data_IF_642988956393
#
_entry.id   IF_642988956393
#
_cell.length_a   1.000
_cell.length_b   1.000
_cell.length_c   1.000
_cell.angle_alpha   90.00
_cell.angle_beta   90.00
_cell.angle_gamma   90.00
#
_symmetry.space_group_name_H-M   'P 1'
#
loop_
_entity.id
_entity.type
_entity.pdbx_description
1 polymer ?
#
# COMPACT_ATOMS: atom_id res chain seq x y z
N UNK A 1 27.54 -37.05 46.74
CA UNK A 1 25.58 -36.57 46.18
C UNK A 1 24.40 -37.03 46.52
N UNK A 2 24.08 -36.43 47.42
CA UNK A 2 23.01 -37.34 48.24
C UNK A 2 21.78 -37.83 46.98
N UNK A 3 21.10 -38.73 47.40
CA UNK A 3 20.47 -39.80 46.84
C UNK A 3 19.24 -39.16 46.56
N UNK A 4 18.53 -37.58 47.45
CA UNK A 4 17.69 -37.28 47.10
C UNK A 4 18.01 -36.31 46.03
N UNK A 5 18.66 -35.75 45.80
CA UNK A 5 19.27 -34.61 45.01
C UNK A 5 19.22 -35.98 43.27
N UNK A 6 19.77 -36.99 43.44
CA UNK A 6 19.69 -37.97 42.31
C UNK A 6 18.30 -37.68 41.62
N UNK A 7 17.47 -38.21 42.92
CA UNK A 7 16.01 -38.38 42.34
C UNK A 7 15.34 -37.52 42.18
N UNK A 8 15.56 -36.14 42.67
CA UNK A 8 14.91 -34.57 41.94
C UNK A 8 15.57 -34.36 40.60
N UNK A 9 16.55 -35.32 40.14
CA UNK A 9 17.42 -34.95 39.00
C UNK A 9 16.84 -35.30 37.95
N UNK A 10 16.31 -36.88 38.12
CA UNK A 10 15.89 -37.81 37.09
C UNK A 10 14.28 -37.56 36.77
N UNK A 11 13.56 -37.02 38.46
CA UNK A 11 11.96 -36.46 38.12
C UNK A 11 11.54 -35.37 36.56
N UNK A 12 13.25 -34.50 36.81
CA UNK A 12 13.05 -33.39 36.25
C UNK A 12 13.34 -33.98 34.54
N UNK A 13 14.22 -35.27 34.39
CA UNK A 13 14.53 -35.01 33.09
C UNK A 13 13.46 -36.06 32.30
N UNK A 14 12.41 -36.82 33.46
CA UNK A 14 11.18 -37.35 32.97
C UNK A 14 10.12 -36.29 32.73
N UNK A 15 10.15 -35.69 33.16
CA UNK A 15 8.61 -34.30 32.98
C UNK A 15 9.42 -33.99 31.41
N UNK A 16 10.71 -33.28 31.39
CA UNK A 16 11.11 -32.82 29.85
C UNK A 16 10.80 -33.47 28.99
N UNK A 17 11.12 -35.36 28.79
CA UNK A 17 10.80 -36.03 28.21
C UNK A 17 9.05 -35.98 27.48
N UNK A 18 8.19 -36.11 28.65
CA UNK A 18 6.66 -36.30 28.35
C UNK A 18 6.59 -34.40 27.73
N UNK A 19 7.33 -33.30 28.35
CA UNK A 19 6.81 -32.33 27.18
C UNK A 19 7.15 -32.59 25.98
N UNK A 20 8.25 -33.05 25.49
CA UNK A 20 8.70 -33.34 24.31
C UNK A 20 7.65 -34.24 23.28
N UNK A 21 7.31 -35.37 24.24
CA UNK A 21 6.43 -36.16 23.27
C UNK A 21 5.18 -35.41 22.82
N UNK A 22 4.80 -34.41 23.80
CA UNK A 22 3.21 -33.54 23.59
C UNK A 22 3.25 -33.22 22.69
N UNK A 23 4.63 -32.43 22.53
CA UNK A 23 4.97 -31.73 21.29
C UNK A 23 5.10 -32.46 19.70
N UNK A 24 5.56 -33.65 19.76
CA UNK A 24 5.41 -34.89 18.54
C UNK A 24 4.01 -34.98 18.51
N UNK A 25 3.36 -35.32 19.19
CA UNK A 25 2.18 -35.67 19.25
C UNK A 25 1.05 -34.76 18.30
N UNK A 26 1.24 -33.92 18.80
CA UNK A 26 0.98 -32.49 17.74
C UNK A 26 1.19 -32.47 16.53
N UNK A 27 1.99 -32.67 16.02
CA UNK A 27 2.83 -32.73 14.22
C UNK A 27 1.89 -34.11 13.91
N UNK A 28 1.88 -35.05 14.22
CA UNK A 28 1.63 -36.19 13.62
C UNK A 28 -0.33 -35.86 12.87
N UNK A 29 -1.09 -34.63 13.45
CA UNK A 29 -2.43 -35.08 13.34
C UNK A 29 -2.85 -33.70 11.57
N UNK A 30 -1.56 -33.29 11.60
CA UNK A 30 -1.42 -31.97 10.40
C UNK A 30 -0.86 -32.38 9.49
N UNK A 31 -0.47 -33.80 9.20
CA UNK A 31 0.33 -34.91 8.28
C UNK A 31 -0.77 -35.92 7.47
N UNK A 32 -1.60 -35.76 7.44
CA UNK A 32 -3.08 -37.00 6.84
C UNK A 32 -4.13 -36.81 6.66
N UNK A 33 -4.47 -35.55 6.33
CA UNK A 33 -5.47 -34.79 5.54
C UNK A 33 -5.07 -34.31 3.94
N UNK A 34 -4.19 -35.11 3.58
CA UNK A 34 -3.64 -34.82 2.07
C UNK A 34 -3.93 -36.09 0.96
N UNK A 35 -4.99 -36.77 0.89
CA UNK A 35 -5.31 -37.76 -0.22
C UNK A 35 -6.83 -37.74 -0.43
N UNK A 36 -7.52 -37.25 -1.18
CA UNK A 36 -8.71 -37.47 -2.04
C UNK A 36 -9.02 -36.12 -2.77
N UNK A 37 -8.91 -36.25 -3.57
CA UNK A 37 -9.06 -35.35 -5.38
C UNK A 37 -10.05 -36.64 -5.74
N UNK A 38 -10.85 -36.41 -5.94
CA UNK A 38 -11.97 -37.19 -6.32
C UNK A 38 -13.43 -36.87 -6.98
N UNK A 39 -13.92 -36.21 -7.65
CA UNK A 39 -15.38 -36.04 -7.91
C UNK A 39 -15.99 -34.65 -7.18
N UNK A 40 -16.31 -33.98 -8.18
CA UNK A 40 -17.38 -32.78 -7.65
C UNK A 40 -18.31 -32.57 -9.07
N UNK A 41 -19.71 -32.92 -9.46
CA UNK A 41 -20.33 -32.94 -10.73
C UNK A 41 -20.69 -31.85 -10.63
N UNK A 42 -20.50 -30.86 -12.19
CA UNK A 42 -20.67 -30.17 -13.36
C UNK A 42 -22.58 -30.08 -12.91
N UNK A 43 -22.77 -28.51 -12.70
CA UNK A 43 -24.50 -27.70 -13.14
C UNK A 43 -24.88 -26.67 -11.53
N UNK A 44 -25.05 -26.41 -11.58
CA UNK A 44 -26.09 -25.27 -12.80
C UNK A 44 -26.10 -23.86 -12.71
N UNK A 45 -26.35 -23.08 -13.34
CA UNK A 45 -26.69 -21.39 -13.48
C UNK A 45 -28.31 -20.92 -12.55
N UNK A 46 -27.37 -20.21 -11.77
CA UNK A 46 -28.75 -19.66 -11.00
C UNK A 46 -27.86 -18.11 -10.88
N UNK A 47 -28.53 -16.71 -11.22
CA UNK A 47 -27.85 -15.36 -10.93
C UNK A 47 -28.97 -14.66 -9.40
N UNK A 48 -28.07 -14.38 -8.76
CA UNK A 48 -28.31 -13.66 -7.19
C UNK A 48 -26.88 -12.91 -6.92
N UNK A 49 -27.40 -11.32 -7.38
CA UNK A 49 -26.69 -10.09 -6.59
C UNK A 49 -26.70 -11.22 -5.01
N UNK A 50 -25.34 -11.60 -4.58
CA UNK A 50 -24.91 -11.31 -3.11
C UNK A 50 -23.56 -11.82 -2.66
N UNK A 51 -22.94 -11.04 -1.81
CA UNK A 51 -21.72 -11.17 -0.95
C UNK A 51 -20.86 -12.25 -1.57
N UNK A 52 -19.50 -11.52 -2.27
CA UNK A 52 -18.25 -11.79 -2.52
C UNK A 52 -17.57 -11.74 -0.68
N UNK A 53 -18.31 -11.95 0.30
CA UNK A 53 -16.91 -12.20 1.42
C UNK A 53 -15.63 -13.43 0.83
N UNK A 54 -14.85 -12.67 -0.05
CA UNK A 54 -13.97 -13.67 -0.58
C UNK A 54 -13.42 -14.59 0.57
N UNK A 55 -12.83 -15.68 0.50
CA UNK A 55 -12.04 -16.31 1.43
C UNK A 55 -10.52 -15.66 0.94
N UNK A 56 -10.20 -15.06 2.27
CA UNK A 56 -8.67 -14.37 2.16
C UNK A 56 -7.90 -16.04 1.52
N UNK A 57 -7.32 -15.18 0.74
CA UNK A 57 -6.04 -16.46 -0.08
C UNK A 57 -4.75 -15.69 0.48
N UNK A 58 -3.73 -16.20 1.26
CA UNK A 58 -2.57 -15.44 1.81
C UNK A 58 -1.31 -15.65 0.38
N UNK A 59 -2.05 -16.69 -0.34
CA UNK A 59 -0.81 -17.01 -1.71
C UNK A 59 -1.26 -15.83 -3.12
N UNK A 60 -2.35 -14.72 -2.80
CA UNK A 60 -2.18 -14.02 -3.39
C UNK A 60 -2.09 -12.38 -3.29
N UNK A 61 -2.26 -11.57 -4.08
CA UNK A 61 -1.90 -10.37 -4.09
C UNK A 61 -3.60 -10.08 -3.59
N UNK A 62 -3.91 -9.02 -2.53
CA UNK A 62 -4.65 -8.52 -2.24
C UNK A 62 -5.19 -6.86 -2.29
N UNK A 63 -6.29 -6.72 -3.48
CA UNK A 63 -6.19 -4.80 -3.27
C UNK A 63 -6.51 -4.42 -1.79
N UNK A 64 -5.50 -3.47 -1.27
CA UNK A 64 -6.19 -3.15 -0.04
C UNK A 64 -6.51 -1.78 -0.20
N UNK A 65 -6.68 -0.61 -1.40
CA UNK A 65 -7.44 0.05 -1.46
C UNK A 65 -6.91 0.72 -3.32
N UNK A 66 -7.98 1.12 -3.88
CA UNK A 66 -8.39 1.06 -5.54
C UNK A 66 -6.57 1.45 -5.82
N UNK A 67 -5.86 0.47 -6.97
CA UNK A 67 -5.11 1.14 -7.39
C UNK A 67 -3.65 0.11 -6.57
N UNK A 68 -4.26 -0.11 -5.52
CA UNK A 68 -2.93 -0.57 -4.41
C UNK A 68 -3.00 -2.03 -4.06
N UNK A 69 -2.08 -2.94 -4.49
CA UNK A 69 -2.17 -4.40 -4.21
C UNK A 69 -1.04 -4.50 -3.24
N UNK A 70 -1.62 -5.70 -2.26
CA UNK A 70 -0.38 -5.78 -1.63
C UNK A 70 -0.07 -7.71 -1.66
N UNK A 71 1.02 -8.00 -2.36
CA UNK A 71 0.78 -9.71 -1.88
C UNK A 71 2.33 -9.84 -2.12
N UNK A 72 2.31 -11.77 -1.95
CA UNK A 72 3.40 -12.48 -2.05
C UNK A 72 4.45 -12.66 -3.14
N UNK A 73 5.36 -12.98 -3.11
CA UNK A 73 6.25 -13.19 -4.32
C UNK A 73 5.61 -14.21 -5.37
N UNK A 74 4.48 -14.77 -4.53
CA UNK A 74 3.94 -15.95 -5.51
C UNK A 74 3.08 -14.99 -6.58
N UNK A 75 2.73 -13.72 -6.58
CA UNK A 75 1.67 -13.22 -6.94
C UNK A 75 2.42 -12.72 -8.66
N UNK A 76 3.82 -13.01 -8.66
CA UNK A 76 4.33 -12.88 -9.87
C UNK A 76 4.26 -13.94 -10.82
N UNK A 77 4.07 -15.11 -10.21
CA UNK A 77 4.03 -16.67 -11.01
C UNK A 77 3.22 -16.26 -11.95
N UNK A 78 3.47 -16.85 -13.01
CA UNK A 78 2.07 -17.03 -14.31
C UNK A 78 1.48 -18.43 -13.31
N UNK A 79 0.53 -18.01 -13.61
CA UNK A 79 -0.75 -19.70 -13.24
C UNK A 79 -1.11 -20.50 -14.74
N UNK A 80 -0.32 -21.78 -14.95
CA UNK A 80 -0.54 -22.15 -15.93
C UNK A 80 -1.46 -23.43 -15.86
N UNK A 81 -3.26 -22.58 -16.53
CA UNK A 81 -4.34 -23.11 -16.65
C UNK A 81 -4.39 -24.26 -17.60
N UNK A 82 -4.63 -25.87 -17.11
CA UNK A 82 -5.08 -26.90 -18.03
C UNK A 82 -5.38 -26.79 -19.33
N UNK A 83 -5.93 -25.31 -19.56
CA UNK A 83 -6.11 -25.26 -20.88
C UNK A 83 -5.09 -24.91 -21.84
N UNK A 84 -3.89 -24.48 -21.68
CA UNK A 84 -3.07 -23.73 -22.17
C UNK A 84 -2.86 -21.96 -22.20
N UNK A 85 -3.98 -21.47 -21.67
CA UNK A 85 -3.46 -19.40 -21.18
C UNK A 85 -2.99 -19.65 -20.13
N UNK A 86 -1.87 -19.02 -19.92
CA UNK A 86 -1.12 -18.66 -19.19
C UNK A 86 -1.45 -16.84 -18.80
N UNK A 87 -2.18 -17.21 -17.43
CA UNK A 87 -2.90 -15.65 -17.30
C UNK A 87 -1.84 -15.42 -16.21
N UNK A 88 -1.24 -13.69 -16.11
CA UNK A 88 -0.59 -13.17 -15.38
C UNK A 88 -1.28 -12.24 -14.52
N UNK A 89 -1.06 -12.19 -13.22
CA UNK A 89 -1.67 -11.51 -12.16
C UNK A 89 -1.08 -9.92 -12.72
N UNK A 90 0.02 -9.73 -13.33
CA UNK A 90 0.28 -8.52 -13.62
C UNK A 90 -0.28 -7.87 -14.75
N UNK A 91 -0.27 -8.64 -15.80
CA UNK A 91 -1.12 -8.44 -17.10
C UNK A 91 -2.63 -8.57 -16.64
N UNK A 92 -3.67 -9.27 -15.99
CA UNK A 92 -5.05 -9.05 -15.46
C UNK A 92 -5.04 -7.99 -15.17
N UNK A 93 -4.58 -7.53 -13.70
CA UNK A 93 -4.32 -6.38 -13.14
C UNK A 93 -4.32 -4.96 -14.06
N UNK A 94 -3.54 -4.76 -14.75
CA UNK A 94 -3.12 -4.00 -15.28
C UNK A 94 -1.73 -2.92 -14.73
N UNK A 95 -0.80 -4.09 -13.77
CA UNK A 95 0.49 -3.39 -12.77
C UNK A 95 1.45 -2.89 -13.73
N UNK A 96 1.33 -1.43 -13.57
CA UNK A 96 2.61 -0.68 -14.38
C UNK A 96 3.83 -0.25 -13.18
N UNK A 97 3.55 -0.86 -12.07
CA UNK A 97 4.41 -0.58 -11.01
C UNK A 97 4.96 -1.68 -9.92
N UNK A 98 6.26 -2.21 -9.45
CA UNK A 98 5.74 -3.04 -8.39
C UNK A 98 7.25 -2.32 -7.82
N UNK A 99 6.51 -2.71 -6.39
CA UNK A 99 7.60 -2.49 -5.38
C UNK A 99 7.73 -3.95 -4.32
N UNK A 100 9.14 -4.06 -4.66
CA UNK A 100 9.74 -5.08 -3.88
C UNK A 100 10.00 -4.20 -2.49
N UNK A 101 9.11 -5.16 -0.94
CA UNK A 101 9.67 -4.75 0.35
C UNK A 101 10.14 -6.02 0.78
N UNK A 102 10.56 -6.80 0.09
CA UNK A 102 11.77 -8.10 0.72
C UNK A 102 13.08 -7.96 0.17
N UNK A 103 13.98 -8.94 0.70
CA UNK A 103 15.09 -8.76 0.08
C UNK A 103 15.54 -8.65 -1.09
N UNK A 104 15.93 -7.26 -1.66
CA UNK A 104 16.64 -7.75 -2.82
C UNK A 104 17.16 -8.34 -3.84
N UNK A 105 18.21 -9.11 -3.09
CA UNK A 105 18.43 -9.63 -4.01
C UNK A 105 17.43 -11.17 -4.16
N UNK A 106 16.73 -11.95 -3.48
CA UNK A 106 15.92 -13.07 -3.20
C UNK A 106 15.37 -12.41 -4.62
N UNK A 107 14.22 -11.07 -4.76
CA UNK A 107 13.89 -10.80 -5.37
C UNK A 107 14.19 -10.61 -7.24
N UNK A 108 15.68 -10.06 -7.04
CA UNK A 108 16.01 -10.30 -8.38
C UNK A 108 16.51 -11.77 -9.01
N UNK A 109 17.14 -12.83 -7.91
CA UNK A 109 16.99 -14.23 -8.38
C UNK A 109 15.66 -14.75 -8.71
N UNK A 110 14.49 -14.56 -8.35
CA UNK A 110 13.25 -14.39 -8.20
C UNK A 110 12.96 -14.30 -10.11
N UNK A 111 13.14 -12.93 -10.34
CA UNK A 111 12.68 -12.19 -11.56
C UNK A 111 13.72 -12.52 -12.41
N UNK A 112 15.23 -12.21 -12.65
CA UNK A 112 16.22 -13.17 -13.72
C UNK A 112 16.13 -14.83 -13.78
N UNK A 113 15.77 -15.60 -13.04
CA UNK A 113 16.62 -16.89 -13.02
C UNK A 113 14.53 -17.30 -12.59
N UNK A 114 13.79 -17.29 -12.40
CA UNK A 114 12.63 -18.16 -12.60
C UNK A 114 11.67 -18.51 -14.06
N UNK A 115 11.51 -19.28 -14.60
CA UNK A 115 10.82 -19.60 -15.84
C UNK A 115 9.49 -19.22 -15.80
N UNK A 116 9.25 -19.16 -14.25
CA UNK A 116 7.77 -18.95 -14.25
C UNK A 116 7.19 -17.39 -13.91
N UNK A 117 8.09 -16.62 -14.06
CA UNK A 117 8.00 -15.02 -13.78
C UNK A 117 8.31 -14.62 -15.24
N UNK A 118 7.17 -13.69 -15.90
CA UNK A 118 7.16 -12.61 -17.35
C UNK A 118 7.02 -11.46 -16.63
N UNK A 119 8.10 -10.20 -16.79
CA UNK A 119 7.49 -9.32 -16.27
C UNK A 119 7.37 -7.90 -17.59
N UNK A 120 7.17 -7.59 -18.03
CA UNK A 120 6.73 -6.92 -19.01
C UNK A 120 7.73 -5.47 -18.83
N UNK A 121 8.41 -5.46 -20.29
CA UNK A 121 9.81 -3.91 -20.11
C UNK A 121 9.10 -2.70 -19.88
N UNK A 122 7.81 -2.40 -19.82
CA UNK A 122 7.39 -0.78 -19.62
C UNK A 122 7.40 -0.85 -17.90
N UNK A 123 6.93 -1.94 -17.01
CA UNK A 123 7.00 -2.04 -15.71
C UNK A 123 7.80 -1.59 -14.92
N UNK A 124 7.42 -0.15 -14.07
CA UNK A 124 8.67 0.18 -12.78
C UNK A 124 8.65 -0.44 -12.28
N UNK A 125 10.10 -0.53 -11.43
CA UNK A 125 10.35 -2.20 -10.13
C UNK A 125 11.29 -1.15 -9.42
N UNK A 126 11.08 -1.01 -8.70
CA UNK A 126 11.81 -0.54 -7.28
C UNK A 126 12.14 -1.42 -6.04
N UNK A 127 12.90 -1.48 -5.54
CA UNK A 127 13.30 -2.33 -4.45
C UNK A 127 13.66 -1.51 -3.37
N UNK A 128 12.85 -1.50 -2.12
CA UNK A 128 12.94 -0.83 -1.19
C UNK A 128 13.33 -1.98 -0.26
N UNK A 129 14.95 -1.84 0.40
CA UNK A 129 15.55 -2.62 1.05
C UNK A 129 16.68 -1.57 1.80
N UNK A 130 16.35 -0.84 3.49
CA UNK A 130 16.84 -0.24 4.01
C UNK A 130 18.37 -0.82 4.14
N UNK A 131 18.75 -2.63 4.08
CA UNK A 131 19.50 -2.78 5.30
C UNK A 131 20.19 -3.28 3.82
N UNK A 132 20.43 -2.26 2.41
CA UNK A 132 20.97 -3.62 1.72
C UNK A 132 22.52 -2.92 0.82
N UNK A 133 23.16 -3.15 1.23
CA UNK A 133 24.68 -3.11 1.21
C UNK A 133 25.58 -4.20 0.21
N UNK A 134 24.99 -5.17 -0.48
CA UNK A 134 25.34 -5.89 -1.07
C UNK A 134 26.22 -4.95 -2.46
N UNK A 135 27.46 -5.55 -3.25
CA UNK A 135 27.68 -5.40 -4.70
C UNK A 135 27.95 -6.93 -5.71
N UNK A 136 26.94 -7.42 -6.77
CA UNK A 136 27.05 -8.40 -7.92
C UNK A 136 26.29 -7.82 -9.11
N UNK A 137 26.69 -8.74 -9.93
CA UNK A 137 26.75 -8.38 -11.09
C UNK A 137 25.21 -8.18 -11.64
N UNK A 138 24.06 -9.52 -11.00
CA UNK A 138 23.34 -9.66 -10.70
C UNK A 138 22.94 -7.78 -10.40
N UNK A 139 23.27 -7.69 -9.39
CA UNK A 139 22.72 -6.09 -9.07
C UNK A 139 23.20 -4.84 -10.31
N UNK A 140 23.96 -4.82 -10.96
CA UNK A 140 24.66 -4.01 -11.82
C UNK A 140 23.80 -4.30 -13.49
N UNK A 141 23.46 -5.54 -13.57
CA UNK A 141 22.22 -5.86 -15.00
C UNK A 141 20.73 -5.02 -14.13
N UNK A 142 20.59 -5.37 -13.43
CA UNK A 142 19.20 -4.67 -12.96
C UNK A 142 19.48 -3.44 -12.71
N UNK A 143 20.18 -2.63 -12.40
CA UNK A 143 20.35 -1.13 -12.40
C UNK A 143 20.53 -0.78 -13.75
N UNK A 144 21.50 -1.49 -14.35
CA UNK A 144 21.40 -0.96 -15.82
C UNK A 144 19.82 -1.28 -16.69
N UNK A 145 19.32 -2.24 -15.97
CA UNK A 145 17.82 -2.53 -17.12
C UNK A 145 17.07 -1.87 -16.10
N UNK A 146 16.59 -1.90 -15.16
CA UNK A 146 15.23 -0.85 -14.55
C UNK A 146 15.65 0.36 -14.46
N UNK A 147 16.99 0.73 -14.35
CA UNK A 147 17.32 2.56 -13.95
C UNK A 147 16.73 2.71 -15.46
N UNK A 148 16.93 2.35 -16.53
CA UNK A 148 16.80 2.96 -17.53
C UNK A 148 15.24 3.44 -17.90
N UNK A 149 14.53 2.11 -17.15
CA UNK A 149 12.95 2.16 -17.82
C UNK A 149 12.72 3.36 -16.56
N UNK A 150 12.73 3.29 -15.12
CA UNK A 150 12.46 4.56 -14.40
C UNK A 150 12.87 6.11 -15.09
N UNK A 151 13.88 6.09 -15.58
CA UNK A 151 14.63 7.15 -15.81
C UNK A 151 14.10 7.80 -17.26
N UNK A 152 13.59 6.60 -18.17
CA UNK A 152 12.80 7.64 -19.33
C UNK A 152 11.29 7.29 -19.03
N UNK A 153 10.91 6.84 -17.81
CA UNK A 153 9.57 7.43 -17.26
C UNK A 153 9.77 9.20 -16.55
N UNK A 154 10.68 8.91 -16.04
CA UNK A 154 10.82 10.39 -15.04
C UNK A 154 10.93 11.56 -16.33
N UNK A 155 11.89 11.19 -17.05
CA UNK A 155 12.27 12.09 -18.13
C UNK A 155 11.54 12.62 -18.95
N UNK A 156 10.38 11.70 -19.63
CA UNK A 156 8.95 11.51 -20.41
C UNK A 156 8.26 12.75 -19.67
N UNK A 157 8.45 12.02 -18.20
CA UNK A 157 6.93 12.78 -17.40
C UNK A 157 7.42 14.18 -17.06
N UNK A 158 8.56 14.60 -16.90
CA UNK A 158 9.46 16.16 -16.64
C UNK A 158 9.47 16.42 -17.67
N UNK A 159 9.54 16.27 -19.00
CA UNK A 159 9.51 16.87 -20.54
C UNK A 159 7.93 17.20 -20.68
N UNK A 160 7.27 16.69 -20.46
CA UNK A 160 5.90 16.66 -20.73
C UNK A 160 4.92 17.49 -19.97
N UNK A 161 5.32 17.70 -18.58
CA UNK A 161 4.30 18.15 -17.69
C UNK A 161 4.64 19.04 -16.78
N UNK A 162 5.33 20.70 -17.96
CA UNK A 162 6.16 21.60 -17.09
C UNK A 162 5.62 22.24 -16.14
N UNK A 163 4.45 21.78 -15.01
CA UNK A 163 3.55 22.04 -14.22
C UNK A 163 4.03 21.34 -13.05
N UNK A 164 4.61 20.49 -13.22
CA UNK A 164 4.61 19.51 -12.13
C UNK A 164 4.62 19.41 -10.81
N UNK A 165 5.64 20.56 -10.69
CA UNK A 165 5.57 20.68 -9.07
C UNK A 165 4.23 21.20 -8.72
N UNK A 166 3.30 21.32 -9.43
CA UNK A 166 1.84 21.59 -8.42
C UNK A 166 1.34 20.30 -9.02
N UNK A 167 1.84 19.03 -9.18
CA UNK A 167 0.75 17.58 -9.46
C UNK A 167 0.98 16.85 -7.82
N UNK A 168 2.26 17.48 -7.64
CA UNK A 168 2.00 16.40 -6.08
C UNK A 168 2.84 17.17 -5.09
N UNK A 169 2.96 17.45 -3.95
CA UNK A 169 3.00 17.91 -2.70
C UNK A 169 4.92 17.77 -2.86
N UNK A 170 5.45 18.93 -2.23
CA UNK A 170 7.04 19.01 -2.07
C UNK A 170 7.26 17.50 -1.51
N UNK A 171 8.82 17.17 -1.79
CA UNK A 171 9.12 15.97 -0.74
C UNK A 171 9.92 17.02 0.76
N UNK A 172 9.90 16.62 1.94
CA UNK A 172 10.61 17.82 3.22
C UNK A 172 12.03 18.05 2.80
N UNK A 173 12.36 19.12 3.47
CA UNK A 173 13.51 19.51 3.41
C UNK A 173 14.62 19.38 2.25
N UNK A 174 13.82 20.51 1.36
CA UNK A 174 14.41 20.59 -0.17
C UNK A 174 14.97 19.11 -0.79
N UNK A 175 14.67 17.80 -0.05
CA UNK A 175 14.98 16.56 -1.03
C UNK A 175 13.53 16.78 -2.52
N UNK A 176 14.43 16.15 -3.58
CA UNK A 176 14.00 15.86 -4.68
C UNK A 176 13.41 14.59 -4.57
N UNK A 177 12.39 14.14 -6.09
CA UNK A 177 12.11 12.86 -5.85
C UNK A 177 12.95 12.37 -7.19
N UNK A 178 14.55 12.62 -7.74
CA UNK A 178 15.19 12.21 -8.11
C UNK A 178 15.34 10.93 -7.42
N UNK A 179 15.49 9.88 -8.90
CA UNK A 179 15.36 8.47 -8.04
C UNK A 179 16.86 8.02 -9.17
N UNK A 180 18.15 7.86 -9.09
CA UNK A 180 19.13 7.39 -9.41
C UNK A 180 19.16 6.19 -9.17
N UNK A 181 18.56 5.41 -9.26
CA UNK A 181 18.83 4.02 -8.57
C UNK A 181 17.31 3.32 -8.66
N UNK A 182 16.90 2.26 -8.97
CA UNK A 182 15.75 1.09 -8.56
C UNK A 182 16.22 0.76 -7.23
N UNK A 183 17.38 0.83 -6.90
CA UNK A 183 17.13 -0.03 -5.37
C UNK A 183 17.38 1.34 -4.39
N UNK A 184 16.32 1.07 -3.54
CA UNK A 184 15.86 2.26 -2.58
C UNK A 184 16.56 2.37 -1.17
N UNK A 185 17.80 2.33 -1.20
CA UNK A 185 18.50 1.50 0.08
C UNK A 185 18.51 3.07 1.44
N UNK A 186 19.13 2.65 2.60
CA UNK A 186 19.62 3.80 3.38
C UNK A 186 18.81 3.62 4.65
N UNK A 187 19.30 4.35 5.56
CA UNK A 187 18.68 4.36 6.92
C UNK A 187 17.21 5.30 7.39
N UNK A 188 17.49 6.40 6.21
CA UNK A 188 16.10 7.48 6.32
C UNK A 188 15.09 6.86 5.88
N UNK A 189 14.49 5.56 6.12
CA UNK A 189 13.26 5.00 5.59
C UNK A 189 11.73 6.19 5.87
N UNK A 190 12.00 7.32 5.92
CA UNK A 190 10.55 8.27 6.66
C UNK A 190 10.99 8.60 4.96
N UNK A 191 12.46 9.18 4.34
CA UNK A 191 12.69 9.93 2.99
C UNK A 191 12.28 9.02 1.81
N UNK A 192 12.24 7.97 2.19
CA UNK A 192 12.03 7.22 1.20
C UNK A 192 10.69 6.53 1.04
N UNK A 193 9.75 6.75 2.33
CA UNK A 193 8.53 6.75 2.05
C UNK A 193 7.99 7.63 1.25
N UNK A 194 8.24 8.70 1.62
CA UNK A 194 8.26 10.22 0.65
C UNK A 194 8.55 9.61 -0.52
N UNK A 195 9.39 9.54 -0.94
CA UNK A 195 9.73 9.16 -2.72
C UNK A 195 9.09 8.19 -3.14
N UNK A 196 8.78 7.32 -2.90
CA UNK A 196 7.93 6.41 -3.50
C UNK A 196 6.51 6.71 -3.46
N UNK A 197 6.08 7.31 -2.62
CA UNK A 197 4.59 7.89 -2.55
C UNK A 197 4.34 8.58 -3.50
N UNK A 198 5.19 10.08 -3.38
CA UNK A 198 5.00 10.85 -4.15
C UNK A 198 5.54 10.37 -5.56
N UNK A 199 6.07 9.76 -6.20
CA UNK A 199 6.71 9.07 -7.21
C UNK A 199 5.18 7.81 -7.95
N UNK A 200 3.94 7.53 -6.98
CA UNK A 200 3.08 6.74 -7.07
C UNK A 200 1.86 7.56 -7.60
N UNK A 201 1.69 9.28 -6.49
CA UNK A 201 0.93 9.86 -7.13
C UNK A 201 1.45 10.71 -8.29
N UNK A 202 2.48 10.44 -8.59
CA UNK A 202 2.97 11.72 -10.21
C UNK A 202 2.57 10.63 -11.27
N UNK A 203 2.57 9.82 -10.70
CA UNK A 203 2.32 8.10 -12.32
C UNK A 203 0.54 8.33 -11.91
N UNK A 204 0.22 8.21 -11.12
CA UNK A 204 -1.86 8.31 -11.23
C UNK A 204 -1.98 9.50 -11.51
N UNK A 205 -1.45 10.71 -11.57
CA UNK A 205 -2.21 11.61 -12.53
C UNK A 205 -1.69 11.90 -13.61
N UNK A 206 -0.96 11.34 -14.77
CA UNK A 206 -0.61 11.19 -15.64
C UNK A 206 -1.60 9.83 -16.23
N UNK A 207 -1.40 8.62 -16.10
CA UNK A 207 -1.70 7.39 -16.45
C UNK A 207 -3.39 7.28 -15.87
N UNK A 208 -3.84 8.36 -15.38
CA UNK A 208 -5.19 8.42 -15.23
C UNK A 208 -5.71 7.05 -13.86
N UNK A 209 -6.90 6.50 -13.53
CA UNK A 209 -6.80 5.85 -11.86
C UNK A 209 -6.28 4.53 -12.56
N UNK A 210 -6.18 3.96 -13.90
CA UNK A 210 -6.04 2.64 -14.51
C UNK A 210 -4.84 1.76 -13.97
N UNK A 211 -3.73 2.85 -13.49
CA UNK A 211 -2.48 3.05 -13.22
C UNK A 211 -2.74 2.11 -11.41
N UNK A 212 -2.41 0.40 -11.44
CA UNK A 212 -1.88 -0.41 -10.67
C UNK A 212 -0.44 -0.79 -9.97
N UNK A 213 -0.25 -0.46 -8.65
CA UNK A 213 0.82 -1.06 -8.25
C UNK A 213 0.69 -2.07 -7.00
N UNK A 214 1.67 -2.99 -7.33
CA UNK A 214 1.62 -3.83 -6.58
C UNK A 214 2.93 -3.25 -5.48
N UNK A 215 2.50 -3.64 -3.99
CA UNK A 215 3.48 -3.97 -2.81
C UNK A 215 4.06 -5.10 -2.85
N UNK A 216 5.24 -5.75 -2.96
CA UNK A 216 5.42 -6.97 -2.64
C UNK A 216 6.65 -7.52 -1.56
N UNK A 217 6.54 -8.59 -0.63
CA UNK A 217 7.53 -9.10 -0.32
C UNK A 217 7.52 -10.61 -0.48
N UNK A 218 8.32 -11.48 0.09
CA UNK A 218 8.31 -13.10 -0.15
C UNK A 218 7.12 -13.61 0.07
N UNK A 219 6.35 -13.15 1.59
CA UNK A 219 5.41 -13.73 2.13
C UNK A 219 4.00 -12.99 1.98
N UNK A 220 4.35 -11.70 1.29
CA UNK A 220 3.42 -10.35 1.05
C UNK A 220 2.75 -9.92 2.86
N UNK A 221 3.64 -10.04 3.06
CA UNK A 221 3.19 -10.08 4.92
C UNK A 221 4.35 -9.42 5.90
N UNK A 222 5.19 -9.19 5.29
CA UNK A 222 6.89 -8.24 5.47
C UNK A 222 6.16 -6.80 6.27
N UNK A 223 7.19 -6.35 7.13
CA UNK A 223 6.61 -5.77 8.34
C UNK A 223 6.86 -4.14 7.23
N UNK A 224 7.85 -4.47 6.13
CA UNK A 224 8.41 -2.85 5.46
C UNK A 224 7.25 -3.06 4.59
N UNK A 225 6.81 -3.79 3.29
CA UNK A 225 5.80 -3.83 3.02
C UNK A 225 4.33 -3.38 3.92
N UNK A 226 4.44 -3.42 5.08
CA UNK A 226 3.31 -3.56 5.68
C UNK A 226 3.01 -1.89 6.38
N UNK A 227 4.68 -1.05 6.77
CA UNK A 227 4.69 -0.13 6.53
C UNK A 227 4.74 0.56 5.81
N UNK A 228 5.04 0.37 4.31
CA UNK A 228 5.02 1.05 3.12
C UNK A 228 3.56 1.74 2.84
N UNK A 229 2.40 0.47 3.19
CA UNK A 229 1.26 0.28 2.84
C UNK A 229 0.35 1.40 3.30
N UNK A 230 0.81 1.58 4.63
CA UNK A 230 0.37 2.23 6.01
C UNK A 230 0.82 3.57 5.76
N UNK A 231 2.15 3.78 5.15
CA UNK A 231 2.34 5.48 4.54
C UNK A 231 1.98 5.89 3.44
N UNK A 232 1.50 4.65 2.25
CA UNK A 232 0.28 4.95 1.58
C UNK A 232 -1.10 5.28 1.98
N UNK A 233 -1.48 4.87 2.62
CA UNK A 233 -2.57 4.81 3.71
C UNK A 233 -3.07 6.42 4.00
N UNK A 234 -2.18 6.48 4.70
CA UNK A 234 -1.80 8.04 5.63
C UNK A 234 -1.63 9.27 4.53
N UNK A 235 -1.12 9.21 3.57
CA UNK A 235 -0.90 9.80 2.76
C UNK A 235 -2.16 10.12 1.90
N UNK A 236 -2.81 9.39 1.30
CA UNK A 236 -3.81 9.28 0.14
C UNK A 236 -5.31 9.02 0.70
N UNK A 237 -5.44 8.99 2.08
CA UNK A 237 -7.14 8.74 2.57
C UNK A 237 -6.71 9.73 3.87
N UNK A 238 -5.22 10.42 4.11
CA UNK A 238 -5.59 11.24 5.66
C UNK A 238 -5.62 10.04 7.06
N UNK A 239 -5.63 8.96 6.87
CA UNK A 239 -5.51 7.80 8.06
C UNK A 239 -4.38 7.86 9.05
N UNK A 240 -4.53 8.07 10.22
CA UNK A 240 -3.71 7.80 11.12
C UNK A 240 -3.41 6.22 11.35
N UNK A 241 -1.97 5.96 12.11
CA UNK A 241 -1.53 4.86 12.14
C UNK A 241 -2.23 3.70 12.85
N UNK A 242 -2.87 3.86 13.82
CA UNK A 242 -3.90 3.19 14.09
C UNK A 242 -5.43 2.34 12.68
N UNK A 243 -5.43 3.62 12.12
CA UNK A 243 -6.76 3.08 11.13
C UNK A 243 -6.34 2.40 10.33
N UNK A 244 -4.90 3.04 9.83
CA UNK A 244 -4.26 2.77 8.65
C UNK A 244 -4.29 0.95 8.91
N UNK A 245 -3.24 0.61 9.91
CA UNK A 245 -3.12 -0.55 10.03
C UNK A 245 -4.39 -1.18 10.54
N UNK A 246 -5.65 -0.94 11.00
CA UNK A 246 -6.81 -1.85 11.19
C UNK A 246 -7.78 -2.04 9.47
N UNK A 247 -7.55 -1.06 8.61
CA UNK A 247 -7.68 -1.22 7.11
C UNK A 247 -6.78 -2.51 6.68
N UNK A 248 -5.58 -2.53 6.69
CA UNK A 248 -4.77 -3.08 5.94
C UNK A 248 -4.59 -4.56 6.90
N UNK A 249 -5.01 -4.90 8.08
CA UNK A 249 -5.48 -6.31 8.76
C UNK A 249 -7.27 -6.67 8.06
N UNK A 250 -7.63 -6.08 7.70
CA UNK A 250 -9.16 -6.44 7.27
C UNK A 250 -8.89 -6.65 6.26
N UNK A 251 -8.35 -6.19 5.18
CA UNK A 251 -8.27 -6.60 3.71
C UNK A 251 -7.08 -7.95 3.74
N UNK A 252 -6.26 -8.17 4.60
CA UNK A 252 -4.98 -9.21 4.85
C UNK A 252 -4.62 -9.69 6.09
N UNK A 253 -5.78 -10.40 7.03
CA UNK A 253 -5.76 -10.71 8.12
C UNK A 253 -4.25 -11.52 8.58
N UNK A 254 -3.46 -12.15 7.76
CA UNK A 254 -1.95 -12.77 8.43
C UNK A 254 -1.13 -12.01 8.47
N UNK A 255 -1.05 -10.10 8.16
CA UNK A 255 -0.22 -9.40 8.70
C UNK A 255 -0.29 -8.72 10.49
N UNK A 256 0.80 -9.32 10.62
CA UNK A 256 1.14 -9.03 12.22
C UNK A 256 1.22 -7.51 12.54
N UNK A 257 0.78 -7.36 13.89
CA UNK A 257 0.78 -6.28 14.40
C UNK A 257 2.07 -5.67 14.51
N UNK A 258 3.20 -4.73 14.15
CA UNK A 258 4.55 -3.93 14.33
C UNK A 258 4.08 -3.61 15.83
N UNK A 259 4.86 -4.08 15.79
CA UNK A 259 5.79 -4.29 17.88
C UNK A 259 6.93 -3.75 18.42
N UNK A 260 6.98 -2.84 18.93
CA UNK A 260 7.90 -1.59 19.48
C UNK A 260 8.71 -2.78 20.28
N UNK A 261 8.72 -3.60 20.52
CA UNK A 261 9.67 -4.83 20.99
C UNK A 261 10.76 -5.10 20.06
N UNK A 262 10.14 -5.28 19.23
CA UNK A 262 11.56 -5.59 17.76
C UNK A 262 11.50 -4.54 17.26
N UNK A 263 13.34 -4.32 17.20
CA UNK A 263 13.70 -2.98 16.81
C UNK A 263 13.65 -2.40 15.54
N UNK A 264 13.31 -3.76 14.53
CA UNK A 264 12.75 -3.49 13.10
C UNK A 264 11.87 -2.61 13.08
N UNK A 265 10.66 -3.18 13.61
CA UNK A 265 9.51 -2.84 14.12
C UNK A 265 9.62 -1.20 14.68
N UNK A 266 10.21 -1.37 14.96
CA UNK A 266 10.29 0.34 16.07
C UNK A 266 10.86 1.14 15.32
N UNK A 267 11.75 1.08 14.12
CA UNK A 267 12.18 1.98 13.51
C UNK A 267 11.18 2.35 12.17
N UNK A 268 10.33 1.27 12.03
CA UNK A 268 9.68 1.30 10.98
C UNK A 268 8.33 2.47 11.52
N UNK A 269 7.81 2.06 12.76
CA UNK A 269 6.64 2.60 13.69
C UNK A 269 7.46 4.04 13.68
N UNK A 270 8.56 4.84 14.26
CA UNK A 270 8.85 6.21 14.30
C UNK A 270 9.33 6.64 13.03
N UNK A 271 9.45 6.21 12.03
CA UNK A 271 9.71 6.43 10.47
C UNK A 271 8.39 6.64 10.17
N UNK A 272 7.25 5.92 10.39
CA UNK A 272 5.75 6.26 9.91
C UNK A 272 5.33 7.51 10.88
N UNK A 273 5.23 7.84 12.16
CA UNK A 273 5.02 8.75 12.92
C UNK A 273 5.28 10.09 12.39
N UNK A 274 6.85 9.75 11.99
CA UNK A 274 7.37 10.74 11.79
C UNK A 274 6.75 11.48 10.00
N UNK A 275 7.06 10.22 8.96
CA UNK A 275 5.89 10.83 7.70
C UNK A 275 5.12 11.33 7.95
N UNK A 276 4.42 10.92 8.75
CA UNK A 276 2.65 11.80 9.03
C UNK A 276 2.11 13.02 9.23
N UNK A 277 3.56 13.18 10.67
CA UNK A 277 3.06 14.57 11.17
C UNK A 277 3.97 15.74 9.93
N UNK A 278 4.75 15.24 9.30
CA UNK A 278 5.42 16.06 8.39
C UNK A 278 4.99 16.02 6.87
N UNK A 279 4.11 15.01 6.36
CA UNK A 279 2.99 15.33 6.12
C UNK A 279 2.14 15.83 5.92
N UNK A 280 1.44 15.77 7.14
CA UNK A 280 0.43 17.03 7.41
C UNK A 280 0.74 18.53 6.69
N UNK A 281 1.78 18.44 7.64
CA UNK A 281 2.48 19.92 7.57
C UNK A 281 2.71 20.52 5.57
N UNK A 282 3.41 19.56 5.25
CA UNK A 282 3.42 19.93 3.92
C UNK A 282 2.29 20.14 3.05
N UNK A 283 1.07 18.89 3.36
CA UNK A 283 -0.47 19.53 2.91
C UNK A 283 -1.23 20.24 3.27
N UNK A 284 -0.52 21.16 4.51
CA UNK A 284 -1.55 22.26 4.87
C UNK A 284 -0.44 23.38 4.29
N UNK A 285 0.64 23.38 4.31
CA UNK A 285 1.55 24.33 3.39
C UNK A 285 0.89 24.80 1.72
N UNK A 286 0.75 24.05 1.40
CA UNK A 286 -0.01 23.54 0.14
C UNK A 286 -1.40 22.79 -0.33
N UNK A 287 -2.40 23.22 0.11
CA UNK A 287 -4.03 22.87 0.57
C UNK A 287 -4.48 22.89 -1.35
N UNK A 288 -3.58 23.68 -2.52
CA UNK A 288 -4.52 23.47 -3.78
C UNK A 288 -3.84 22.49 -4.44
N UNK A 289 -3.43 21.74 -4.23
CA UNK A 289 -2.18 20.39 -4.68
C UNK A 289 -3.20 19.18 -4.82
N UNK A 290 -4.60 18.98 -4.25
CA UNK A 290 -5.38 18.01 -4.64
C UNK A 290 -6.53 18.27 -4.95
N UNK A 291 -6.96 19.88 -5.15
CA UNK A 291 -8.38 20.29 -5.37
C UNK A 291 -8.88 20.25 -7.30
N UNK A 292 -8.10 19.26 -7.81
CA UNK A 292 -8.40 19.41 -9.14
C UNK A 292 -9.85 18.11 -9.63
N UNK A 293 -10.15 17.76 -8.59
CA UNK A 293 -11.47 16.85 -8.76
C UNK A 293 -13.05 17.83 -7.63
N UNK A 294 -13.30 17.92 -9.03
CA UNK A 294 -14.73 19.44 -9.25
C UNK A 294 -14.66 20.28 -8.14
N UNK A 295 -14.35 20.85 -9.23
CA UNK A 295 -15.37 22.74 -9.17
C UNK A 295 -16.48 22.25 -9.37
N UNK A 296 -17.76 21.86 -8.66
CA UNK A 296 -18.46 21.87 -9.47
C UNK A 296 -18.98 23.18 -10.13
N UNK A 297 -20.05 22.52 -11.57
CA UNK A 297 -19.81 23.57 -12.28
C UNK A 297 -20.49 24.97 -11.60
N UNK A 298 -20.17 26.58 -11.45
CA UNK A 298 -20.58 27.35 -11.49
C UNK A 298 -20.90 27.32 -13.14
N UNK A 299 -22.15 26.78 -13.87
CA UNK A 299 -23.13 27.63 -14.50
C UNK A 299 -22.79 28.67 -15.00
N UNK A 300 -21.80 29.85 -15.10
CA UNK A 300 -21.62 30.98 -15.66
C UNK A 300 -22.67 31.39 -16.98
N UNK A 301 -24.05 31.27 -16.38
CA UNK A 301 -24.96 31.82 -17.66
C UNK A 301 -24.97 33.07 -17.69
N UNK A 302 -24.28 33.70 -18.92
CA UNK A 302 -23.92 35.17 -18.79
C UNK A 302 -25.57 35.55 -19.06
N UNK A 303 -25.37 36.91 -18.24
CA UNK A 303 -26.33 38.11 -18.56
C UNK A 303 -26.43 38.44 -19.36
N UNK A 304 -27.61 38.06 -20.60
CA UNK A 304 -28.61 38.93 -21.24
C UNK A 304 -29.72 38.70 -20.88
N UNK A 305 -30.34 39.75 -20.45
CA UNK A 305 -31.60 39.84 -20.11
C UNK A 305 -33.01 39.80 -20.93
N UNK A 306 -34.25 38.66 -20.27
CA UNK A 306 -35.39 38.62 -21.11
C UNK A 306 -36.41 38.31 -19.94
N UNK A 307 -37.31 39.45 -19.31
CA UNK A 307 -38.24 39.30 -18.30
C UNK A 307 -39.13 38.28 -18.93
N UNK A 308 -39.53 36.91 -18.06
CA UNK A 308 -41.06 36.48 -18.27
C UNK A 308 -41.47 35.77 -17.19
N UNK A 309 -42.74 36.73 -16.19
CA UNK A 309 -43.32 36.32 -15.22
C UNK A 309 -44.01 34.80 -15.20
N UNK A 310 -44.18 34.54 -14.41
CA UNK A 310 -44.47 32.68 -13.91
C UNK A 310 -44.15 32.18 -12.79
N UNK A 311 -45.18 32.10 -12.22
CA UNK A 311 -45.65 31.46 -10.55
C UNK A 311 -45.58 30.16 -11.09
N UNK A 312 -44.68 29.16 -10.19
CA UNK A 312 -45.13 28.31 -9.52
C UNK A 312 -44.37 27.64 -8.16
N UNK A 313 -45.21 27.07 -7.29
CA UNK A 313 -44.32 26.90 -6.00
C UNK A 313 -43.48 25.21 -6.18
N UNK A 314 -43.12 25.36 -5.07
CA UNK A 314 -42.67 23.73 -4.17
C UNK A 314 -41.40 23.45 -3.86
N UNK A 315 -41.07 22.58 -3.05
CA UNK A 315 -39.89 22.03 -2.05
C UNK A 315 -38.76 22.56 -2.11
N UNK A 316 -38.34 23.31 -0.92
CA UNK A 316 -37.12 23.16 0.32
C UNK A 316 -37.27 22.00 0.47
N UNK A 317 -35.56 21.89 0.26
CA UNK A 317 -35.01 20.32 0.86
C UNK A 317 -33.84 20.78 1.41
N UNK A 318 -33.97 21.76 2.86
CA UNK A 318 -32.70 22.06 3.72
C UNK A 318 -31.56 20.59 4.45
N UNK A 319 -30.64 20.27 3.72
CA UNK A 319 -29.95 19.60 4.58
C UNK A 319 -28.95 20.18 5.57
N UNK A 320 -29.85 20.76 6.96
CA UNK A 320 -29.00 21.26 7.63
C UNK A 320 -28.19 20.17 8.15
N UNK A 321 -26.67 20.48 8.15
CA UNK A 321 -25.66 19.77 8.89
C UNK A 321 -25.12 20.48 9.93
N UNK A 322 -25.17 21.01 11.38
CA UNK A 322 -25.17 21.72 12.42
C UNK A 322 -23.83 21.98 12.34
N UNK A 323 -22.84 23.32 12.57
CA UNK A 323 -21.73 23.37 12.91
C UNK A 323 -22.09 23.47 14.85
N UNK A 324 -21.44 22.63 15.79
CA UNK A 324 -21.47 22.73 16.96
C UNK A 324 -20.62 24.05 17.52
N UNK A 325 -21.29 25.13 18.23
CA UNK A 325 -20.93 26.41 18.36
C UNK A 325 -20.03 25.96 19.57
N UNK A 326 -18.76 26.72 19.38
CA UNK A 326 -18.66 27.41 20.67
C UNK A 326 -17.66 28.84 20.62
N UNK A 327 -18.47 29.94 20.95
CA UNK A 327 -17.84 30.86 21.39
C UNK A 327 -18.76 32.53 21.94
N UNK A 328 -19.05 32.19 23.31
CA UNK A 328 -19.79 33.50 23.77
C UNK A 328 -19.00 34.54 23.53
N UNK A 329 -20.67 35.37 23.36
CA UNK A 329 -20.02 36.63 22.78
C UNK A 329 -19.35 37.72 23.93
N UNK A 330 -19.14 39.16 23.58
CA UNK A 330 -19.75 40.47 23.85
C UNK A 330 -19.06 41.64 23.34
N UNK A 331 -19.66 42.80 22.45
CA UNK A 331 -19.17 44.01 22.33
C UNK A 331 -19.70 44.85 21.54
N UNK A 332 -21.05 45.17 21.79
CA UNK A 332 -21.74 46.30 21.15
C UNK A 332 -21.22 47.34 20.76
N UNK A 333 -21.06 48.01 19.83
CA UNK A 333 -20.59 49.76 20.11
C UNK A 333 -20.96 50.56 18.72
N UNK A 334 -22.50 51.03 18.41
CA UNK A 334 -22.50 52.01 16.86
C UNK A 334 -22.01 53.11 17.68
N UNK A 335 -21.29 53.19 16.22
CA UNK A 335 -21.87 54.85 15.64
C UNK A 335 -21.00 55.76 14.64
N UNK A 336 -21.68 55.61 12.94
CA UNK A 336 -21.61 56.57 12.14
C UNK A 336 -20.79 57.13 11.77
N UNK A 337 -20.18 57.14 10.47
CA UNK A 337 -20.60 58.40 9.40
C UNK A 337 -19.59 59.58 8.84
N UNK A 338 -19.41 60.18 7.98
CA UNK A 338 -18.67 60.84 7.44
C UNK A 338 -16.78 60.62 7.39
N UNK A 339 -15.99 61.14 6.11
CA UNK A 339 -16.29 61.25 5.05
C UNK A 339 -15.75 60.57 3.57
#
# INVERSE_FOLDING_TARGET
MNMFQQQQQQQLQQQQQLQLQSLYAHHDSYASNSMNYANVPTQTHMQGLGAESMFFNPNTAQEICPGIWLGPYTSLLNDYQPNGSSSSFLTEKNVKMIINCGSTMQFLDLVENSPNVSISSDIIILSLDPAFDYQSELIKTFNTKFNRVLQNYLLYFYTNNPVLKTLIHSLPQSHDLNLSSPILSGSNLKIQFFKIIRLISLFKHVFNQDLQVLFLSETGNSNLSSGLCIAYLMDTYKYNLQNSFKLLQLKRPTISELRTSYYEDLLIIENLKKFYLENIELKLQNPSLLVSKFKRGQCDIGQDGQDVDGDDDNMRDEILVGAGADNFGRGLGRKRRFR
#
